data_IF_933260992854
#
_entry.id   IF_933260992854
#
_cell.length_a   1.000
_cell.length_b   1.000
_cell.length_c   1.000
_cell.angle_alpha   90.00
_cell.angle_beta   90.00
_cell.angle_gamma   90.00
#
_symmetry.space_group_name_H-M   'P 1'
#
loop_
_entity.id
_entity.type
_entity.pdbx_description
1 polymer ?
#
# COMPACT_ATOMS: atom_id res chain seq x y z
N UNK A 1 40.82 -15.05 -33.85
CA UNK A 1 40.05 -14.05 -32.93
C UNK A 1 38.57 -14.54 -32.28
N UNK A 2 37.96 -16.01 -31.79
CA UNK A 2 37.01 -16.73 -31.84
C UNK A 2 36.59 -15.68 -30.79
N UNK A 3 35.16 -15.54 -31.20
CA UNK A 3 34.32 -15.12 -30.47
C UNK A 3 33.25 -16.49 -29.43
N UNK A 4 34.04 -16.15 -28.22
CA UNK A 4 32.69 -17.18 -27.24
C UNK A 4 31.82 -16.25 -27.06
N UNK A 5 30.29 -16.88 -27.67
CA UNK A 5 29.18 -16.69 -27.28
C UNK A 5 28.54 -17.53 -26.21
N UNK A 6 28.27 -16.99 -24.94
CA UNK A 6 28.33 -17.53 -23.80
C UNK A 6 26.34 -17.79 -23.93
N UNK A 7 25.85 -19.43 -24.06
CA UNK A 7 24.33 -19.86 -23.75
C UNK A 7 23.80 -19.35 -22.86
N UNK A 8 22.35 -18.64 -23.68
CA UNK A 8 21.07 -18.07 -22.78
C UNK A 8 21.15 -19.15 -21.63
N UNK A 9 20.93 -18.56 -20.51
CA UNK A 9 20.21 -19.17 -19.43
C UNK A 9 18.59 -19.48 -19.59
N UNK A 10 18.51 -20.75 -19.91
CA UNK A 10 17.38 -21.00 -20.04
C UNK A 10 16.43 -21.25 -18.71
N UNK A 11 16.19 -20.17 -17.94
CA UNK A 11 15.35 -20.22 -16.62
C UNK A 11 14.01 -21.42 -17.18
N UNK A 12 13.70 -22.40 -16.57
CA UNK A 12 12.38 -23.26 -16.38
C UNK A 12 11.57 -22.10 -15.76
N UNK A 13 10.48 -22.07 -16.16
CA UNK A 13 9.01 -21.37 -15.72
C UNK A 13 8.71 -22.15 -14.83
N UNK A 14 8.58 -21.82 -13.95
CA UNK A 14 7.88 -22.48 -12.41
C UNK A 14 6.00 -22.09 -12.72
N UNK A 15 5.85 -23.85 -12.89
CA UNK A 15 4.23 -23.64 -12.67
C UNK A 15 3.35 -23.05 -11.83
N UNK A 16 2.95 -21.66 -12.39
CA UNK A 16 2.09 -21.31 -10.81
C UNK A 16 0.87 -22.25 -11.11
N UNK A 17 0.93 -22.75 -9.63
CA UNK A 17 0.27 -23.58 -8.90
C UNK A 17 -1.10 -23.05 -8.67
N UNK A 18 -2.27 -22.62 -9.21
CA UNK A 18 -3.44 -21.99 -9.01
C UNK A 18 -3.75 -22.26 -7.41
N UNK A 19 -3.20 -22.07 -6.50
CA UNK A 19 -3.74 -22.31 -5.05
C UNK A 19 -5.53 -22.06 -5.24
N UNK A 20 -6.14 -22.89 -6.13
CA UNK A 20 -7.76 -22.86 -5.49
C UNK A 20 -8.06 -23.29 -3.84
N UNK A 21 -7.83 -22.33 -3.37
CA UNK A 21 -8.82 -22.12 -1.96
C UNK A 21 -8.21 -21.02 -1.55
N UNK A 22 -9.28 -19.73 -2.06
CA UNK A 22 -9.90 -19.01 -1.24
C UNK A 22 -10.32 -19.16 -0.05
N UNK A 23 -9.82 -18.75 1.08
CA UNK A 23 -11.01 -18.81 2.58
C UNK A 23 -12.37 -18.03 2.30
N UNK A 24 -13.62 -19.13 2.41
CA UNK A 24 -14.62 -18.60 2.08
C UNK A 24 -14.69 -17.58 3.38
N UNK A 25 -14.74 -16.39 2.82
CA UNK A 25 -15.10 -15.46 4.22
C UNK A 25 -16.19 -16.12 4.77
N UNK A 26 -16.29 -15.97 6.13
CA UNK A 26 -17.26 -16.70 7.13
C UNK A 26 -18.23 -15.72 6.87
N UNK A 27 -19.63 -16.31 7.02
CA UNK A 27 -21.08 -15.36 7.15
C UNK A 27 -20.30 -14.89 8.32
N UNK A 28 -20.43 -13.12 8.88
CA UNK A 28 -20.90 -12.96 9.38
C UNK A 28 -22.04 -13.21 10.86
N UNK A 29 -22.15 -14.34 11.44
CA UNK A 29 -23.19 -14.68 11.68
C UNK A 29 -23.50 -13.67 13.16
N UNK A 30 -24.30 -12.89 13.11
CA UNK A 30 -25.39 -11.99 13.97
C UNK A 30 -24.92 -13.00 14.99
N UNK A 31 -24.14 -13.23 16.87
CA UNK A 31 -24.19 -13.00 17.95
C UNK A 31 -23.57 -12.58 18.83
N UNK A 32 -23.57 -11.06 18.91
CA UNK A 32 -23.61 -11.61 20.72
C UNK A 32 -24.24 -10.52 20.97
N UNK A 33 -24.94 -10.70 22.40
CA UNK A 33 -26.37 -9.88 23.26
C UNK A 33 -25.75 -8.70 23.72
N UNK A 34 -26.59 -7.72 24.13
CA UNK A 34 -26.18 -6.75 24.79
C UNK A 34 -25.53 -6.49 26.01
N UNK A 35 -24.23 -6.55 26.37
CA UNK A 35 -24.71 -6.13 28.31
C UNK A 35 -23.94 -5.18 28.40
N UNK A 36 -24.69 -3.95 28.90
CA UNK A 36 -24.35 -2.53 28.55
C UNK A 36 -23.35 -2.00 29.80
N UNK A 37 -21.62 -2.11 29.78
CA UNK A 37 -20.80 -1.96 30.53
C UNK A 37 -19.99 -0.80 29.33
N UNK A 38 -19.77 0.28 29.05
CA UNK A 38 -18.61 0.62 28.19
C UNK A 38 -17.74 0.01 27.87
N UNK A 39 -17.36 -0.62 26.59
CA UNK A 39 -16.07 -1.15 26.45
C UNK A 39 -14.95 -0.12 26.34
N UNK A 40 -13.74 -0.84 26.59
CA UNK A 40 -12.82 0.04 26.62
C UNK A 40 -12.26 -0.05 24.99
N UNK A 41 -12.17 1.13 24.45
CA UNK A 41 -11.78 1.10 23.03
C UNK A 41 -10.70 0.10 22.50
N UNK A 42 -11.13 -0.83 21.11
CA UNK A 42 -10.26 -1.61 20.36
C UNK A 42 -9.01 -1.77 21.08
N UNK A 43 -8.01 -2.52 21.27
CA UNK A 43 -6.42 -2.68 21.67
C UNK A 43 -5.49 -1.41 21.11
N UNK A 44 -5.72 -0.67 19.98
CA UNK A 44 -5.13 0.09 19.35
C UNK A 44 -5.53 1.68 20.10
N UNK A 45 -7.11 1.77 20.27
CA UNK A 45 -6.95 2.78 21.24
C UNK A 45 -6.44 2.60 22.45
N UNK A 46 -6.21 1.61 23.19
CA UNK A 46 -5.70 1.23 24.68
C UNK A 46 -3.97 1.80 24.27
N UNK A 47 -3.55 1.34 23.30
CA UNK A 47 -2.00 1.31 22.84
C UNK A 47 -1.49 3.22 22.45
N UNK A 48 -2.74 3.84 22.25
CA UNK A 48 -2.64 5.29 21.78
C UNK A 48 -2.93 5.87 23.48
N UNK A 49 -3.49 5.20 24.22
CA UNK A 49 -3.71 6.24 25.46
C UNK A 49 -2.66 6.02 26.13
N UNK A 50 -1.43 4.93 26.10
CA UNK A 50 -0.25 4.42 26.38
C UNK A 50 0.03 5.37 25.85
N UNK A 51 0.63 5.52 25.05
CA UNK A 51 1.82 6.55 24.16
C UNK A 51 1.24 8.04 24.50
N UNK A 52 -0.24 8.48 24.51
CA UNK A 52 -0.23 10.08 24.81
C UNK A 52 -0.10 9.91 26.27
N UNK A 53 -0.26 9.22 27.31
CA UNK A 53 0.33 9.16 28.69
C UNK A 53 1.79 9.29 28.96
N UNK A 54 2.14 8.84 27.75
CA UNK A 54 3.97 9.18 28.24
C UNK A 54 4.45 10.20 28.01
N UNK A 55 3.68 10.60 26.27
CA UNK A 55 3.54 12.10 25.60
C UNK A 55 3.01 12.48 25.70
N UNK A 56 2.65 13.48 26.18
CA UNK A 56 0.92 14.78 25.39
C UNK A 56 1.10 15.17 24.59
N UNK A 57 2.37 15.19 23.55
CA UNK A 57 2.29 16.14 22.38
C UNK A 57 1.76 14.83 21.38
N UNK A 58 1.60 13.79 21.79
CA UNK A 58 1.39 12.43 21.16
C UNK A 58 -0.31 12.66 20.79
N UNK A 59 -0.84 13.61 21.71
CA UNK A 59 -2.50 13.36 21.61
C UNK A 59 -3.44 13.92 20.49
N UNK A 60 -3.62 13.01 20.14
CA UNK A 60 -4.63 13.41 18.76
C UNK A 60 -5.24 14.91 18.99
N UNK A 61 -5.29 15.76 17.64
CA UNK A 61 -6.04 16.76 17.06
C UNK A 61 -7.10 16.86 17.37
N UNK A 62 -7.51 17.58 18.36
CA UNK A 62 -9.13 17.66 18.61
C UNK A 62 -10.18 17.75 17.14
N UNK A 63 -11.05 16.66 17.15
CA UNK A 63 -11.61 16.55 15.96
C UNK A 63 -12.40 17.58 15.12
N UNK A 64 -12.55 18.64 15.55
CA UNK A 64 -12.94 19.44 15.03
C UNK A 64 -11.96 21.12 14.68
N UNK A 65 -10.73 20.99 14.98
CA UNK A 65 -9.63 21.89 14.43
C UNK A 65 -9.19 21.08 12.84
N UNK A 66 -9.63 21.17 12.41
CA UNK A 66 -9.23 20.81 10.78
C UNK A 66 -8.93 22.32 10.54
N UNK A 67 -7.59 22.87 10.31
CA UNK A 67 -7.24 24.50 9.71
C UNK A 67 -8.45 24.33 8.05
N UNK A 68 -9.32 25.60 8.58
CA UNK A 68 -10.13 26.05 7.12
C UNK A 68 -9.76 26.42 6.26
N UNK A 69 -8.81 25.41 5.65
CA UNK A 69 -8.17 26.00 4.30
C UNK A 69 -8.89 25.67 2.83
N UNK A 70 -8.84 26.95 2.54
CA UNK A 70 -10.16 27.01 1.12
C UNK A 70 -9.46 26.64 0.03
N UNK A 71 -10.54 24.82 -0.23
CA UNK A 71 -10.43 23.69 -0.87
C UNK A 71 -9.24 23.84 -2.14
N UNK A 72 -8.92 24.99 -2.64
CA UNK A 72 -7.99 25.54 -3.48
C UNK A 72 -6.89 25.70 -3.46
N UNK A 73 -6.20 26.21 -2.06
CA UNK A 73 -4.55 26.19 -1.80
C UNK A 73 -4.29 25.55 -1.05
N UNK A 74 -4.09 23.79 -1.66
CA UNK A 74 -3.28 23.10 -0.99
C UNK A 74 -1.78 23.97 -1.05
N UNK A 75 -1.07 23.99 0.13
CA UNK A 75 0.98 24.32 -0.52
C UNK A 75 1.09 23.45 -1.24
N UNK A 76 2.00 23.71 -2.52
CA UNK A 76 2.32 22.74 -3.16
C UNK A 76 3.42 22.09 -2.58
N UNK A 77 3.70 20.81 -3.26
CA UNK A 77 4.71 19.96 -2.53
C UNK A 77 5.99 20.13 -2.84
N UNK A 78 6.81 20.27 -1.63
CA UNK A 78 8.02 20.64 -1.02
C UNK A 78 9.11 20.06 -2.28
N UNK A 79 10.40 20.41 -2.86
CA UNK A 79 10.75 20.22 -3.63
C UNK A 79 11.36 18.83 -3.51
N UNK A 80 12.18 18.61 -2.49
CA UNK A 80 12.46 16.95 -1.95
C UNK A 80 11.46 16.31 -2.07
N UNK A 81 10.09 16.20 -2.56
CA UNK A 81 9.40 15.20 -2.11
C UNK A 81 8.61 15.06 -3.74
N UNK A 82 9.31 16.03 -4.74
CA UNK A 82 9.03 15.38 -5.90
C UNK A 82 9.91 14.26 -6.44
N UNK A 83 8.86 13.60 -7.25
CA UNK A 83 9.82 12.33 -8.27
C UNK A 83 9.57 12.90 -9.52
N UNK A 84 10.63 12.15 -10.33
CA UNK A 84 10.37 12.40 -11.86
C UNK A 84 9.34 11.18 -12.72
N UNK A 85 8.34 11.60 -13.53
CA UNK A 85 7.47 10.55 -13.80
C UNK A 85 8.47 9.77 -14.42
N UNK A 86 7.97 8.20 -14.13
CA UNK A 86 8.41 7.05 -14.90
C UNK A 86 8.73 6.86 -15.95
N UNK A 87 9.73 6.62 -16.69
CA UNK A 87 9.94 6.66 -18.12
C UNK A 87 10.78 5.79 -18.56
N UNK A 88 10.90 5.01 -19.80
CA UNK A 88 11.99 3.67 -20.05
C UNK A 88 11.35 2.45 -20.81
N UNK A 89 12.36 1.68 -21.14
CA UNK A 89 11.97 0.65 -21.62
C UNK A 89 11.18 -0.66 -20.64
N UNK A 90 12.20 -0.60 -19.46
CA UNK A 90 11.64 -1.65 -18.30
C UNK A 90 10.31 -1.39 -18.10
N UNK A 91 10.16 -0.07 -17.73
CA UNK A 91 9.16 0.24 -17.69
C UNK A 91 7.68 0.11 -17.91
N UNK A 92 7.94 0.44 -19.35
CA UNK A 92 6.75 -0.19 -20.62
C UNK A 92 6.68 -1.54 -20.44
N UNK A 93 7.64 -2.37 -20.86
CA UNK A 93 7.45 -3.74 -20.70
C UNK A 93 6.91 -4.36 -19.37
N UNK A 94 7.24 -4.31 -18.03
CA UNK A 94 6.55 -4.49 -17.12
C UNK A 94 4.92 -3.75 -17.45
N UNK A 95 4.77 -2.85 -17.51
CA UNK A 95 2.89 -2.25 -17.60
C UNK A 95 2.44 -3.07 -18.76
N UNK A 96 3.06 -3.48 -19.85
CA UNK A 96 2.52 -4.53 -20.61
C UNK A 96 2.25 -5.22 -20.45
N UNK A 97 2.96 -6.10 -19.54
CA UNK A 97 3.31 -7.23 -18.52
C UNK A 97 1.83 -7.57 -17.49
N UNK A 98 2.03 -6.52 -16.67
CA UNK A 98 0.81 -6.94 -15.57
C UNK A 98 -0.14 -6.40 -15.93
N UNK A 99 -0.35 -5.74 -17.13
CA UNK A 99 -1.85 -5.32 -17.66
C UNK A 99 -2.80 -6.45 -18.49
N UNK A 100 -1.38 -7.13 -19.38
CA UNK A 100 -1.66 -8.33 -20.28
C UNK A 100 -2.55 -9.71 -19.30
N UNK A 101 -1.64 -9.86 -18.09
CA UNK A 101 -2.14 -10.53 -17.14
C UNK A 101 -3.30 -10.45 -16.00
N UNK A 102 -3.76 -9.07 -16.52
CA UNK A 102 -4.90 -8.47 -15.71
C UNK A 102 -4.14 -8.56 -13.90
N UNK A 103 -3.29 -8.35 -13.17
CA UNK A 103 -2.80 -8.16 -12.36
C UNK A 103 -2.71 -7.05 -11.76
N UNK A 104 -3.50 -6.72 -10.36
CA UNK A 104 -3.06 -5.60 -9.56
C UNK A 104 -1.60 -5.48 -8.80
N UNK A 105 -0.96 -4.43 -8.48
CA UNK A 105 0.37 -4.22 -7.42
C UNK A 105 0.12 -3.20 -6.75
N UNK A 106 0.58 -3.10 -5.83
CA UNK A 106 0.80 -1.67 -4.91
C UNK A 106 1.21 -0.80 -5.35
N UNK A 107 2.45 -0.93 -6.27
CA UNK A 107 2.75 0.16 -7.24
C UNK A 107 2.02 1.05 -8.00
N UNK A 108 1.11 0.17 -8.70
CA UNK A 108 0.04 0.95 -9.36
C UNK A 108 -0.92 1.15 -8.32
N UNK A 109 -1.87 0.23 -7.71
CA UNK A 109 -2.89 1.43 -6.73
C UNK A 109 -2.57 2.09 -6.04
N UNK A 110 -1.53 2.09 -5.57
CA UNK A 110 -0.86 3.54 -3.89
C UNK A 110 -0.75 4.31 -5.41
N UNK A 111 -0.36 4.59 -6.89
CA UNK A 111 0.15 5.57 -7.42
C UNK A 111 1.83 5.95 -6.47
N UNK A 112 2.70 4.49 -6.84
CA UNK A 112 3.67 4.73 -5.90
C UNK A 112 4.90 6.03 -6.49
N UNK A 113 5.52 6.94 -6.01
CA UNK A 113 6.01 7.93 -6.67
C UNK A 113 7.12 7.73 -7.39
N UNK A 114 7.65 5.73 -7.15
CA UNK A 114 8.81 5.30 -7.35
C UNK A 114 9.23 4.16 -8.32
N UNK A 115 8.04 3.89 -8.50
CA UNK A 115 7.56 3.34 -9.93
C UNK A 115 8.05 3.18 -10.87
N UNK A 116 9.41 4.19 -11.31
CA UNK A 116 9.84 3.98 -12.13
C UNK A 116 10.97 3.81 -12.00
N UNK A 117 11.19 3.37 -10.72
CA UNK A 117 13.09 2.96 -10.70
C UNK A 117 12.92 1.26 -9.80
N UNK A 118 11.45 1.13 -9.54
CA UNK A 118 11.84 -0.37 -9.11
C UNK A 118 11.21 -1.07 -9.82
N UNK A 119 10.46 -0.92 -11.22
CA UNK A 119 9.54 -1.30 -12.60
C UNK A 119 11.42 -1.09 -13.31
#
# INVERSE_FOLDING_TARGET
>A
MSTLVAPAAHFPARPFTASSARPRRSPCSRAHASDSTAAPASAFDELVALAVARDPSLAPPAKNQAPKAPFRTLPPKAPWLRQKAPQGERYEYLAEQLSGLKLATVCQEAQCPNIGECW
#
